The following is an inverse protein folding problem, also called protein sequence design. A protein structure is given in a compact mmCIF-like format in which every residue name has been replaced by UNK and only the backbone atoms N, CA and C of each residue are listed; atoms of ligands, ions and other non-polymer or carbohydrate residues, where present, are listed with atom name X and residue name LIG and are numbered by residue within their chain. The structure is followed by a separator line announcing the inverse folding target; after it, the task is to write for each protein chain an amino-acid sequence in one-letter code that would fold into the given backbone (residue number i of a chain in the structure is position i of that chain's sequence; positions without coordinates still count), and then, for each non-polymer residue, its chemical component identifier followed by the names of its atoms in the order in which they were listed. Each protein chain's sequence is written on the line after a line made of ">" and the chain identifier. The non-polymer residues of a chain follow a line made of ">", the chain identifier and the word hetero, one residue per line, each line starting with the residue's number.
data_IF_391202085682
#
_entry.id   IF_391202085682
#
_cell.length_a   1.000
_cell.length_b   1.000
_cell.length_c   1.000
_cell.angle_alpha   90.00
_cell.angle_beta   90.00
_cell.angle_gamma   90.00
#
_symmetry.space_group_name_H-M   'P 1'
#
loop_
_entity.id
_entity.type
_entity.pdbx_description
1 polymer ?
#
# COMPACT_ATOMS: atom_id res chain seq x y z
N UNK A 1 -11.02 -13.10 10.69
CA UNK A 1 -10.79 -13.52 12.18
C UNK A 1 -11.21 -12.03 12.46
N UNK A 2 -12.90 -11.90 13.28
CA UNK A 2 -13.41 -10.81 14.02
C UNK A 2 -12.37 -10.19 15.16
N UNK A 3 -12.00 -8.91 14.81
CA UNK A 3 -10.96 -8.55 15.53
C UNK A 3 -11.33 -9.03 17.34
N UNK A 4 -12.60 -9.26 17.24
CA UNK A 4 -13.35 -9.90 19.10
C UNK A 4 -12.48 -10.78 19.27
N UNK A 5 -12.01 -11.77 18.77
CA UNK A 5 -11.78 -13.50 18.92
C UNK A 5 -9.99 -13.16 18.92
N UNK A 6 -9.49 -12.32 18.34
CA UNK A 6 -8.25 -11.76 18.57
C UNK A 6 -7.97 -11.13 19.81
N UNK A 7 -9.09 -10.64 20.21
CA UNK A 7 -8.59 -9.43 21.65
C UNK A 7 -8.81 -10.86 22.81
N UNK A 8 -9.96 -11.41 22.31
CA UNK A 8 -10.41 -12.38 23.81
C UNK A 8 -9.42 -13.23 23.74
N UNK A 9 -8.23 -14.04 22.36
CA UNK A 9 -7.32 -14.58 22.97
C UNK A 9 -5.88 -14.15 23.31
N UNK A 10 -5.69 -12.71 23.03
CA UNK A 10 -4.44 -11.92 23.70
C UNK A 10 -4.82 -11.75 25.15
N UNK A 11 -5.99 -11.06 25.46
CA UNK A 11 -6.47 -10.78 26.55
C UNK A 11 -5.82 -12.07 27.74
N UNK A 12 -6.53 -13.16 26.78
CA UNK A 12 -5.94 -14.67 27.84
C UNK A 12 -4.33 -15.02 27.82
N UNK A 13 -3.44 -14.46 27.16
CA UNK A 13 -2.38 -14.77 27.45
C UNK A 13 -1.61 -14.84 28.81
N UNK A 14 -1.08 -15.09 29.32
CA UNK A 14 -0.19 -15.66 30.51
C UNK A 14 0.42 -14.51 30.36
N UNK A 15 0.30 -13.20 31.38
CA UNK A 15 1.73 -12.26 31.52
C UNK A 15 2.80 -12.70 32.35
N UNK A 16 3.41 -13.62 31.80
CA UNK A 16 4.74 -13.41 32.83
C UNK A 16 5.88 -12.27 33.39
N UNK A 17 5.78 -11.22 32.76
CA UNK A 17 6.87 -10.39 33.36
C UNK A 17 5.72 -8.86 32.82
N UNK A 18 6.03 -8.05 34.30
CA UNK A 18 5.62 -6.77 33.82
C UNK A 18 6.38 -5.72 33.58
N UNK A 19 7.31 -5.93 33.23
CA UNK A 19 8.44 -5.15 32.88
C UNK A 19 8.39 -4.50 31.82
N UNK A 20 8.98 -3.16 31.73
CA UNK A 20 8.63 -2.40 30.31
C UNK A 20 8.88 -2.73 28.99
N UNK A 21 8.49 -2.77 27.65
CA UNK A 21 9.45 -3.22 26.63
C UNK A 21 10.01 -2.50 26.38
N UNK A 22 10.98 -1.54 25.97
CA UNK A 22 12.28 -0.80 25.69
C UNK A 22 12.45 -1.29 24.20
N UNK A 23 12.36 -0.75 23.44
CA UNK A 23 12.27 -0.10 21.98
C UNK A 23 13.21 0.76 21.20
N UNK A 24 14.75 0.64 21.19
CA UNK A 24 15.61 0.78 20.82
C UNK A 24 15.02 1.41 18.86
N UNK A 25 15.03 2.65 18.90
CA UNK A 25 15.31 3.09 16.92
C UNK A 25 16.92 2.93 16.43
N UNK A 26 16.85 3.02 15.49
CA UNK A 26 18.58 3.47 14.80
C UNK A 26 18.78 4.77 14.65
N UNK A 27 18.14 5.54 14.97
CA UNK A 27 18.57 7.11 15.77
C UNK A 27 19.06 6.85 16.98
N UNK A 28 19.01 6.28 17.87
CA UNK A 28 19.37 6.27 19.04
C UNK A 28 18.08 6.91 20.35
N UNK A 29 16.87 6.54 19.80
CA UNK A 29 15.63 6.93 20.30
C UNK A 29 15.37 6.03 20.74
N UNK A 30 15.02 6.05 22.45
CA UNK A 30 14.35 5.00 23.28
C UNK A 30 12.80 4.65 23.59
N UNK A 31 11.80 4.16 22.86
CA UNK A 31 10.75 4.17 23.42
C UNK A 31 10.18 3.11 24.23
N UNK A 32 9.77 3.51 25.22
CA UNK A 32 9.64 2.42 26.79
C UNK A 32 7.67 2.70 26.76
N UNK A 33 7.13 1.27 26.59
CA UNK A 33 6.06 0.52 26.78
C UNK A 33 5.72 -0.18 27.63
N UNK A 34 5.09 0.20 28.27
CA UNK A 34 4.63 -0.54 29.68
C UNK A 34 3.51 -1.34 29.29
N UNK A 35 3.09 -2.49 30.11
CA UNK A 35 2.00 -3.37 29.67
C UNK A 35 0.73 -2.60 30.03
N UNK A 36 0.34 -2.43 30.67
CA UNK A 36 -1.02 -1.22 30.68
C UNK A 36 -0.88 -0.44 29.76
N UNK A 37 -0.04 0.18 29.13
CA UNK A 37 0.07 1.41 27.91
C UNK A 37 -0.34 0.55 26.59
N UNK A 38 0.31 -0.32 26.55
CA UNK A 38 0.19 -1.84 25.46
C UNK A 38 -1.31 -2.09 25.18
N UNK A 39 -1.73 -2.67 26.92
CA UNK A 39 -2.95 -3.25 26.84
C UNK A 39 -4.35 -1.94 26.37
N UNK A 40 -4.44 -0.55 26.79
CA UNK A 40 -4.66 0.19 25.77
C UNK A 40 -4.99 0.08 24.29
N UNK A 41 -3.56 0.00 24.09
CA UNK A 41 -3.52 0.52 22.43
C UNK A 41 -4.59 -0.91 21.97
N UNK A 42 -4.38 -2.39 22.55
CA UNK A 42 -4.59 -3.16 21.71
C UNK A 42 -6.14 -3.36 22.46
N UNK A 43 -6.79 -2.69 23.43
CA UNK A 43 -8.08 -3.14 23.61
C UNK A 43 -8.88 -1.86 22.40
N UNK A 44 -8.00 -0.60 22.02
CA UNK A 44 -8.79 0.38 20.97
C UNK A 44 -8.84 -0.10 19.45
N UNK A 45 -10.68 -0.67 19.67
CA UNK A 45 -10.55 -1.03 17.94
C UNK A 45 -10.25 0.15 16.59
N UNK A 46 -9.53 1.53 16.76
CA UNK A 46 -9.48 2.16 15.62
C UNK A 46 -7.46 1.98 15.42
N UNK A 47 -7.17 2.08 16.90
CA UNK A 47 -6.06 1.56 16.68
C UNK A 47 -5.62 0.60 16.09
N UNK A 48 -5.87 -0.93 16.74
CA UNK A 48 -5.72 -1.64 16.15
C UNK A 48 -5.94 -2.02 14.22
N UNK A 49 -7.11 -1.49 13.90
CA UNK A 49 -7.13 -1.17 12.22
C UNK A 49 -6.00 0.00 11.76
N UNK A 50 -5.68 1.05 12.37
CA UNK A 50 -4.84 2.15 12.09
C UNK A 50 -3.42 1.16 12.11
N UNK A 51 -2.75 0.55 12.95
CA UNK A 51 -1.82 -0.41 12.77
C UNK A 51 -1.60 -1.37 12.01
N UNK A 52 -2.81 -2.08 11.60
CA UNK A 52 -3.38 -3.16 10.27
C UNK A 52 -3.31 -2.69 8.79
N UNK A 53 -4.15 -1.44 8.57
CA UNK A 53 -4.34 -1.03 7.08
C UNK A 53 -3.33 -0.50 6.32
N UNK A 54 -2.05 0.11 7.21
CA UNK A 54 -1.05 0.16 6.15
C UNK A 54 -0.54 -0.98 5.62
N UNK A 55 -0.46 -2.06 6.48
CA UNK A 55 -0.03 -3.95 5.63
C UNK A 55 -1.12 -3.79 4.25
N UNK A 56 -2.41 -3.47 4.19
CA UNK A 56 -2.91 -3.79 3.09
C UNK A 56 -3.13 -2.58 1.84
N UNK A 57 -2.27 -1.72 2.47
CA UNK A 57 -1.92 -0.71 0.77
C UNK A 57 -0.57 -1.71 0.80
N UNK A 58 0.35 -1.55 1.59
CA UNK A 58 2.04 -2.41 1.17
C UNK A 58 1.10 -3.71 0.25
N UNK A 59 0.70 -4.46 0.77
CA UNK A 59 0.53 -5.82 -0.79
C UNK A 59 -0.10 -4.99 -1.70
N UNK A 60 -0.69 -4.23 -1.79
CA UNK A 60 -0.90 -3.64 -3.10
C UNK A 60 0.07 -3.40 -3.26
N UNK A 61 1.12 -1.97 -3.44
CA UNK A 61 2.45 -1.60 -3.85
C UNK A 61 3.37 -2.83 -4.43
N UNK A 62 3.50 -3.70 -3.48
CA UNK A 62 4.18 -5.05 -3.53
C UNK A 62 3.79 -5.30 -4.92
N UNK A 63 2.26 -6.04 -4.88
CA UNK A 63 1.76 -6.35 -6.10
C UNK A 63 2.16 -5.72 -7.44
N UNK A 64 1.52 -4.02 -7.52
CA UNK A 64 2.17 -3.24 -8.56
C UNK A 64 3.67 -3.18 -8.88
N UNK A 65 4.65 -3.66 -7.41
CA UNK A 65 6.03 -3.99 -8.47
C UNK A 65 6.16 -5.46 -8.79
N UNK A 66 5.74 -6.67 -8.77
CA UNK A 66 5.47 -7.55 -9.12
C UNK A 66 5.04 -7.39 -10.98
N UNK A 67 4.10 -6.53 -11.23
CA UNK A 67 3.20 -6.34 -12.07
C UNK A 67 4.20 -5.39 -13.12
N UNK A 68 4.87 -4.23 -12.54
CA UNK A 68 5.84 -3.70 -13.57
C UNK A 68 6.90 -4.71 -14.00
N UNK A 69 6.98 -5.04 -13.08
CA UNK A 69 8.50 -6.50 -13.70
C UNK A 69 8.09 -7.82 -14.54
N UNK A 70 6.83 -7.91 -14.28
CA UNK A 70 5.70 -8.75 -15.23
C UNK A 70 5.84 -8.26 -16.86
N UNK A 71 5.52 -6.68 -16.71
CA UNK A 71 5.08 -5.96 -18.09
C UNK A 71 6.38 -5.88 -18.94
N UNK A 72 7.42 -5.43 -18.43
CA UNK A 72 8.72 -5.01 -18.62
C UNK A 72 9.05 -6.13 -19.20
N UNK A 73 9.32 -7.57 -18.79
CA UNK A 73 10.15 -8.73 -18.57
C UNK A 73 9.29 -9.49 -19.87
N UNK A 74 7.92 -9.97 -19.34
CA UNK A 74 7.86 -10.56 -20.38
C UNK A 74 6.09 -10.09 -20.98
N UNK A 75 5.40 -9.28 -20.78
CA UNK A 75 4.51 -8.35 -21.64
C UNK A 75 5.26 -7.51 -22.90
N UNK A 76 6.27 -7.43 -23.17
CA UNK A 76 6.94 -6.85 -24.01
C UNK A 76 6.76 -5.08 -23.58
N UNK A 77 6.38 -4.54 -22.67
CA UNK A 77 5.98 -3.48 -22.47
C UNK A 77 7.45 -2.23 -22.16
N UNK A 78 7.21 -1.05 -22.62
CA UNK A 78 8.48 -0.26 -22.90
C UNK A 78 8.76 0.68 -22.13
N UNK A 79 10.26 0.24 -21.42
CA UNK A 79 10.56 0.82 -19.99
C UNK A 79 10.23 3.08 -20.28
N UNK A 80 9.98 3.10 -21.70
CA UNK A 80 9.36 4.44 -21.73
C UNK A 80 8.47 4.71 -21.42
N UNK A 81 7.39 3.43 -20.93
CA UNK A 81 5.90 3.77 -20.81
C UNK A 81 5.86 3.91 -19.67
N UNK A 82 6.92 3.94 -18.43
CA UNK A 82 6.60 4.05 -16.84
C UNK A 82 7.89 5.57 -16.56
N UNK A 83 7.20 6.61 -17.33
CA UNK A 83 7.57 7.73 -16.84
C UNK A 83 8.40 7.69 -15.48
N UNK A 84 9.51 8.25 -15.77
CA UNK A 84 10.28 8.35 -13.99
C UNK A 84 10.54 6.97 -13.83
N UNK A 85 10.86 5.60 -14.46
CA UNK A 85 11.57 4.70 -14.04
C UNK A 85 13.17 4.29 -14.41
N UNK A 86 13.90 4.15 -14.08
CA UNK A 86 15.46 4.50 -13.70
C UNK A 86 16.01 3.07 -14.70
N UNK A 87 16.06 2.93 -16.03
CA UNK A 87 16.95 2.22 -16.40
C UNK A 87 17.98 2.00 -16.32
N UNK A 88 18.71 2.07 -15.41
CA UNK A 88 20.30 2.07 -15.22
C UNK A 88 20.31 1.04 -14.23
N UNK A 89 18.86 0.72 -13.26
CA UNK A 89 18.81 0.15 -12.20
C UNK A 89 18.47 -1.37 -12.24
N UNK A 90 18.92 -2.42 -11.45
CA UNK A 90 18.60 -3.71 -11.90
C UNK A 90 16.81 -3.49 -12.17
N UNK A 91 16.11 -4.67 -12.66
CA UNK A 91 14.44 -4.26 -13.18
C UNK A 91 13.53 -4.41 -11.32
N UNK A 92 14.04 -5.33 -10.69
CA UNK A 92 13.44 -5.21 -9.26
C UNK A 92 13.38 -4.01 -8.49
N UNK A 93 14.58 -3.10 -8.57
CA UNK A 93 14.91 -1.93 -8.06
C UNK A 93 14.27 -1.03 -8.62
N UNK A 94 14.27 -0.84 -9.73
CA UNK A 94 13.72 -0.04 -10.67
C UNK A 94 12.23 -0.19 -10.32
N UNK A 95 11.84 -1.18 -10.45
CA UNK A 95 10.02 -0.93 -10.03
C UNK A 95 9.87 -0.86 -9.12
N UNK A 96 10.80 -1.36 -7.92
CA UNK A 96 10.36 -0.70 -6.62
C UNK A 96 11.23 0.62 -6.27
N UNK A 97 11.95 1.40 -6.83
CA UNK A 97 12.11 2.93 -6.75
C UNK A 97 10.50 3.96 -7.36
N UNK A 98 10.21 2.98 -8.87
CA UNK A 98 8.90 3.73 -9.08
C UNK A 98 7.63 3.71 -8.28
N UNK A 99 7.43 2.32 -8.47
CA UNK A 99 6.32 2.50 -6.98
C UNK A 99 6.34 3.06 -5.91
N UNK A 100 7.24 3.11 -5.09
CA UNK A 100 7.88 4.01 -3.74
C UNK A 100 7.55 5.33 -4.22
N UNK A 101 8.20 5.69 -5.57
CA UNK A 101 8.67 7.34 -5.50
C UNK A 101 7.27 8.26 -6.37
N UNK A 102 6.49 7.16 -6.89
CA UNK A 102 5.74 8.36 -7.99
C UNK A 102 4.10 7.93 -6.89
N UNK A 103 3.20 9.08 -7.39
CA UNK A 103 1.90 8.56 -6.57
C UNK A 103 1.16 7.62 -7.40
N UNK A 104 0.35 7.29 -6.74
CA UNK A 104 -0.68 5.94 -7.16
C UNK A 104 -1.22 6.21 -8.02
N UNK A 105 -1.97 7.29 -8.11
CA UNK A 105 -2.33 7.73 -9.34
C UNK A 105 -1.65 7.46 -10.60
N UNK A 106 -0.43 7.43 -10.91
CA UNK A 106 0.32 7.65 -11.73
C UNK A 106 0.94 5.81 -12.44
N UNK A 107 1.20 5.39 -11.43
CA UNK A 107 2.23 4.16 -11.59
C UNK A 107 0.79 3.22 -11.86
N UNK A 108 -0.75 3.63 -10.80
CA UNK A 108 -1.81 2.74 -11.31
C UNK A 108 -2.44 3.12 -12.92
N UNK A 109 -1.84 3.98 -13.50
CA UNK A 109 -2.83 4.08 -14.65
C UNK A 109 -2.00 3.29 -15.60
N UNK A 110 -0.77 3.45 -15.54
CA UNK A 110 0.09 2.53 -16.22
C UNK A 110 -0.43 1.20 -16.73
N UNK A 111 -0.13 0.61 -15.45
CA UNK A 111 -0.57 -0.45 -15.12
C UNK A 111 -2.42 -1.41 -15.52
N UNK A 112 -3.37 -0.36 -15.45
CA UNK A 112 -4.64 -0.45 -15.39
C UNK A 112 -4.47 -0.74 -17.39
N UNK A 113 -3.54 0.95 -17.88
CA UNK A 113 -3.80 1.59 -19.65
C UNK A 113 -3.67 -0.25 -20.30
N UNK A 114 -2.36 -1.28 -20.28
CA UNK A 114 -2.37 -2.38 -20.89
C UNK A 114 -3.30 -3.13 -20.85
N UNK A 115 -4.11 -3.35 -19.63
CA UNK A 115 -5.13 -4.09 -19.60
C UNK A 115 -6.56 -3.46 -20.79
N UNK A 116 -6.43 -2.35 -20.97
CA UNK A 116 -7.07 -1.46 -21.57
C UNK A 116 -8.24 -0.93 -20.80
N UNK A 117 -8.16 -0.93 -19.01
CA UNK A 117 -9.01 -0.61 -18.28
C UNK A 117 -8.52 0.96 -17.88
N UNK A 118 -9.59 1.35 -16.74
CA UNK A 118 -9.39 2.62 -16.18
C UNK A 118 -10.29 2.80 -15.12
N UNK A 119 -10.10 3.75 -14.45
CA UNK A 119 -10.74 3.90 -12.89
C UNK A 119 -12.21 3.69 -12.31
N UNK A 120 -12.89 4.25 -13.80
CA UNK A 120 -13.59 3.43 -13.71
C UNK A 120 -14.01 1.67 -13.63
N UNK A 121 -13.29 1.10 -13.94
CA UNK A 121 -13.30 -1.02 -14.11
C UNK A 121 -13.56 -1.16 -12.68
N UNK A 122 -13.12 -0.42 -11.62
CA UNK A 122 -13.89 -1.13 -9.99
C UNK A 122 -14.61 -0.18 -9.15
N UNK A 123 -15.37 -1.10 -8.58
CA UNK A 123 -15.98 0.30 -7.53
C UNK A 123 -15.23 0.56 -6.29
N UNK A 124 -15.33 2.09 -6.19
CA UNK A 124 -14.21 2.83 -5.60
C UNK A 124 -13.48 3.83 -6.43
N UNK A 125 -13.28 3.22 -7.36
CA UNK A 125 -12.27 4.30 -8.50
C UNK A 125 -11.25 4.59 -7.98
N UNK A 126 -10.49 5.67 -9.15
CA UNK A 126 -9.49 6.42 -8.53
C UNK A 126 -9.31 7.16 -6.94
N UNK A 127 -10.73 7.87 -6.47
CA UNK A 127 -11.17 8.61 -5.37
C UNK A 127 -10.84 7.45 -4.20
N UNK A 128 -11.50 6.21 -4.29
CA UNK A 128 -11.15 5.57 -3.39
C UNK A 128 -10.07 4.46 -3.04
N UNK A 129 -9.02 4.48 -4.04
CA UNK A 129 -7.49 4.38 -3.71
C UNK A 129 -6.74 5.66 -2.88
N UNK A 130 -6.90 6.57 -3.73
CA UNK A 130 -6.08 7.60 -3.24
C UNK A 130 -6.10 8.14 -1.88
N UNK A 131 -7.49 8.12 -1.25
CA UNK A 131 -7.77 7.92 -0.02
C UNK A 131 -7.64 6.95 1.26
N UNK A 132 -7.14 5.51 0.53
CA UNK A 132 -6.51 4.63 1.26
C UNK A 132 -5.44 5.08 1.46
N UNK A 133 -4.64 5.07 0.19
CA UNK A 133 -3.05 6.02 0.30
C UNK A 133 -2.95 6.53 1.60
N UNK A 134 -3.75 7.90 1.19
CA UNK A 134 -3.30 9.40 1.69
C UNK A 134 -3.81 8.78 3.46
N UNK A 135 -5.01 7.52 3.93
CA UNK A 135 -4.83 7.61 5.05
C UNK A 135 -3.71 6.73 5.49
N UNK A 136 -3.15 5.68 4.90
CA UNK A 136 -2.35 5.26 5.12
C UNK A 136 -0.77 5.80 5.52
N UNK A 137 -0.43 6.75 4.55
CA UNK A 137 0.34 7.75 4.85
C UNK A 137 0.52 8.45 6.33
N UNK A 138 -1.06 8.76 6.38
CA UNK A 138 -1.30 10.03 7.46
C UNK A 138 -1.20 8.95 9.18
N UNK A 139 -1.36 7.46 8.86
CA UNK A 139 -1.64 6.20 10.02
C UNK A 139 -0.33 5.93 10.16
N UNK A 140 0.70 6.05 9.22
CA UNK A 140 2.13 5.18 9.49
C UNK A 140 3.03 6.73 9.87
N UNK A 141 2.85 7.88 9.99
CA UNK A 141 3.40 9.17 10.52
C UNK A 141 2.53 9.30 12.00
N UNK A 142 2.04 8.91 12.44
CA UNK A 142 0.79 8.73 13.22
C UNK A 142 -0.02 10.06 13.88
N UNK A 143 -0.31 10.56 12.17
CA UNK A 143 -1.42 12.08 12.28
C UNK A 143 -2.71 11.65 12.59
N UNK A 144 -3.55 11.73 13.40
CA UNK A 144 -4.65 11.14 13.32
C UNK A 144 -6.17 12.34 12.37
N UNK A 145 -5.32 13.04 11.90
CA UNK A 145 -6.35 14.19 11.62
C UNK A 145 -6.38 14.21 9.94
N UNK A 146 -7.29 14.75 9.27
CA UNK A 146 -6.82 15.02 7.73
C UNK A 146 -6.24 16.68 8.00
N UNK A 147 -4.68 16.73 7.38
CA UNK A 147 -4.04 17.44 7.01
C UNK A 147 -4.64 18.41 5.87
N UNK A 148 -3.86 19.64 5.71
CA UNK A 148 -3.70 20.41 4.05
C UNK A 148 -3.54 19.54 2.97
N UNK A 149 -2.62 18.77 2.81
CA UNK A 149 -1.91 18.33 2.33
C UNK A 149 -2.63 17.06 1.96
N UNK A 150 -3.42 16.28 2.77
CA UNK A 150 -4.05 15.25 2.68
C UNK A 150 -5.96 15.94 1.69
N UNK A 151 -5.89 16.72 2.40
CA UNK A 151 -7.30 17.23 1.79
C UNK A 151 -6.99 17.90 0.26
N UNK A 152 -6.01 18.75 -0.09
CA UNK A 152 -5.57 18.58 -1.41
C UNK A 152 -5.26 17.63 -2.46
N UNK A 153 -4.61 16.41 -1.85
CA UNK A 153 -4.83 15.21 -2.59
C UNK A 153 -6.12 14.84 -2.81
N UNK A 154 -6.69 14.29 -1.59
CA UNK A 154 -8.24 14.04 -1.84
C UNK A 154 -9.19 14.70 -2.96
N UNK A 155 -8.86 16.37 -2.83
CA UNK A 155 -10.00 17.25 -4.06
C UNK A 155 -9.26 16.85 -5.45
N UNK A 156 -8.08 16.04 -5.67
CA UNK A 156 -7.56 16.05 -6.81
C UNK A 156 -7.76 15.32 -7.18
N UNK A 157 -8.48 14.00 -6.62
CA UNK A 157 -8.82 12.97 -7.15
C UNK A 157 -10.51 12.83 -6.84
N UNK A 158 -11.35 13.61 -6.28
CA UNK A 158 -12.40 13.40 -6.56
C UNK A 158 -13.48 14.20 -7.62
N UNK A 159 -14.59 13.84 -7.72
CA UNK A 159 -15.42 14.31 -8.49
C UNK A 159 -16.43 15.10 -8.03
N UNK A 160 -16.94 16.58 -8.72
CA UNK A 160 -17.94 17.29 -7.82
C UNK A 160 -18.98 17.03 -6.98
N UNK A 161 -19.41 15.57 -7.03
CA UNK A 161 -20.18 15.01 -6.90
C UNK A 161 -19.76 14.44 -5.27
N UNK A 162 -18.56 14.01 -4.61
CA UNK A 162 -18.05 13.70 -3.75
C UNK A 162 -17.66 14.46 -2.65
N UNK A 163 -18.36 14.16 -1.70
CA UNK A 163 -17.93 14.85 -0.19
C UNK A 163 -16.88 14.79 0.25
N UNK A 164 -16.19 16.17 0.28
CA UNK A 164 -14.71 15.98 1.09
C UNK A 164 -14.56 16.31 2.48
N UNK A 165 -14.08 15.89 3.17
CA UNK A 165 -13.45 16.10 4.82
C UNK A 165 -13.13 17.38 4.91
N UNK A 166 -12.91 18.03 6.14
CA UNK A 166 -12.85 19.22 6.47
C UNK A 166 -10.62 18.97 7.35
N UNK A 167 -10.31 19.90 6.78
CA UNK A 167 -8.55 19.90 7.64
C UNK A 167 -9.42 19.69 8.87
N UNK A 168 -8.45 19.19 9.78
CA UNK A 168 -8.91 18.55 11.36
C UNK A 168 -9.91 17.84 11.78
N UNK A 169 -10.66 17.59 10.37
CA UNK A 169 -11.20 16.17 10.76
C UNK A 169 -10.47 14.92 11.18
N UNK A 170 -11.31 14.55 12.02
CA UNK A 170 -11.00 13.01 12.94
C UNK A 170 -10.91 11.98 11.59
N UNK A 171 -9.71 10.92 11.92
CA UNK A 171 -9.53 9.94 10.71
C UNK A 171 -9.92 8.69 11.96
N UNK A 172 -11.31 8.27 11.08
CA UNK A 172 -12.28 7.25 12.01
C UNK A 172 -12.05 5.87 10.79
N UNK A 173 -11.46 4.86 11.77
CA UNK A 173 -10.77 3.72 11.02
C UNK A 173 -11.32 3.25 11.95
N UNK A 174 -12.76 3.13 12.07
CA UNK A 174 -13.45 1.64 12.20
C UNK A 174 -13.75 0.43 11.66
N UNK A 175 -14.43 -0.32 12.32
CA UNK A 175 -14.60 -1.63 11.37
C UNK A 175 -15.47 -1.74 9.56
N UNK A 176 -16.53 -0.58 9.81
CA UNK A 176 -17.05 -0.49 8.44
C UNK A 176 -16.22 0.35 7.33
N UNK A 177 -15.20 1.16 8.17
CA UNK A 177 -14.68 1.86 7.30
C UNK A 177 -13.46 1.35 6.61
N UNK A 178 -12.97 0.87 7.61
CA UNK A 178 -11.39 -0.63 7.32
C UNK A 178 -12.32 -1.32 6.32
N UNK A 179 -13.49 -2.04 6.51
CA UNK A 179 -13.66 -2.94 5.49
C UNK A 179 -13.67 -2.60 4.28
N UNK A 180 -14.37 -1.15 3.53
CA UNK A 180 -14.83 -0.32 3.24
C UNK A 180 -13.45 -0.21 2.19
N UNK A 181 -12.30 0.47 3.15
CA UNK A 181 -11.15 0.40 2.59
C UNK A 181 -10.47 -0.83 1.79
N UNK A 182 -10.26 -1.50 2.14
CA UNK A 182 -9.84 -2.99 2.16
C UNK A 182 -10.70 -3.53 1.10
N UNK A 183 -12.11 -3.69 0.35
CA UNK A 183 -12.59 -4.13 -0.53
C UNK A 183 -12.23 -3.06 -1.53
N UNK A 184 -11.89 -1.98 -1.65
CA UNK A 184 -11.53 -1.03 -2.36
C UNK A 184 -10.05 -1.34 -2.82
N UNK A 185 -9.23 -1.76 -1.96
CA UNK A 185 -7.81 -1.75 -2.76
C UNK A 185 -7.99 -3.28 -2.82
N UNK A 186 -8.48 -4.40 -3.00
CA UNK A 186 -8.62 -6.10 -3.14
C UNK A 186 -9.23 -5.86 -4.64
N UNK A 187 -10.06 -4.70 -4.80
CA UNK A 187 -10.95 -4.67 -6.41
C UNK A 187 -9.86 -4.01 -7.28
N UNK A 188 -9.18 -2.81 -6.67
CA UNK A 188 -8.21 -2.40 -7.42
C UNK A 188 -7.09 -3.43 -7.59
N UNK A 189 -6.47 -4.28 -6.86
CA UNK A 189 -5.52 -5.17 -6.73
C UNK A 189 -5.66 -6.21 -8.12
N UNK A 190 -6.85 -6.58 -7.95
CA UNK A 190 -7.78 -7.82 -9.32
C UNK A 190 -7.71 -6.79 -10.30
N UNK A 191 -8.05 -5.62 -10.99
CA UNK A 191 -8.31 -4.68 -11.79
C UNK A 191 -6.73 -4.71 -12.66
N UNK A 192 -5.74 -4.37 -11.72
CA UNK A 192 -4.67 -4.08 -11.92
C UNK A 192 -3.79 -5.64 -12.40
N UNK A 193 -4.10 -6.81 -11.66
CA UNK A 193 -3.43 -8.51 -11.82
C UNK A 193 -4.16 -8.66 -13.30
N UNK A 194 -5.86 -8.42 -13.52
CA UNK A 194 -6.33 -9.00 -14.45
C UNK A 194 -5.59 -8.06 -15.56
N UNK A 195 -5.23 -6.56 -15.67
CA UNK A 195 -4.84 -6.04 -16.53
C UNK A 195 -3.59 -6.60 -17.51
N UNK A 196 -2.69 -7.03 -16.40
CA UNK A 196 -1.71 -7.77 -16.77
C UNK A 196 -1.99 -9.25 -17.38
N UNK A 197 -2.44 -10.06 -16.83
CA UNK A 197 -2.77 -11.51 -16.96
C UNK A 197 -3.25 -11.64 -18.59
N UNK A 198 -3.99 -10.86 -19.17
CA UNK A 198 -4.81 -10.97 -20.15
C UNK A 198 -3.75 -10.16 -21.01
N UNK A 199 -2.70 -9.62 -20.77
CA UNK A 199 -1.65 -9.59 -22.54
C UNK A 199 -1.40 -10.63 -22.98
N UNK A 200 -1.29 -10.73 -24.13
CA UNK A 200 0.03 -12.19 -24.65
C UNK A 200 1.44 -11.66 -24.17
N UNK A 201 1.96 -12.84 -24.07
CA UNK A 201 3.74 -13.52 -23.41
C UNK A 201 4.05 -12.88 -24.75
N UNK A 202 5.37 -11.79 -24.21
CA UNK A 202 6.30 -12.11 -25.87
C UNK A 202 6.74 -13.59 -25.93
N UNK A 203 6.93 -13.67 -27.20
CA UNK A 203 7.78 -14.82 -27.80
C UNK A 203 8.76 -15.65 -27.29
N UNK A 204 9.02 -16.60 -27.09
CA UNK A 204 10.20 -17.01 -26.13
C UNK A 204 11.74 -16.49 -27.37
N UNK A 205 11.99 -15.80 -26.46
CA UNK A 205 13.73 -15.31 -27.46
C UNK A 205 13.62 -14.18 -27.60
N UNK A 206 13.05 -13.15 -27.12
CA UNK A 206 12.39 -11.50 -27.11
C UNK A 206 12.46 -11.45 -25.48
N UNK A 207 12.37 -11.97 -24.29
CA UNK A 207 12.16 -11.86 -23.22
C UNK A 207 13.15 -11.15 -22.72
N UNK A 208 13.74 -9.89 -21.78
CA UNK A 208 15.17 -9.34 -21.43
C UNK A 208 15.37 -10.39 -20.14
N UNK A 209 16.58 -10.78 -20.29
CA UNK A 209 17.20 -11.42 -19.28
C UNK A 209 16.51 -10.82 -17.55
N UNK A 210 16.19 -11.49 -16.91
CA UNK A 210 16.35 -10.54 -15.71
C UNK A 210 17.37 -11.39 -15.22
N UNK A 211 18.78 -10.08 -15.18
CA UNK A 211 20.02 -10.86 -14.28
C UNK A 211 19.99 -11.16 -13.29
N UNK A 212 20.24 -13.09 -12.63
CA UNK A 212 19.68 -13.78 -11.74
C UNK A 212 21.16 -13.09 -10.98
N UNK A 213 20.59 -12.98 -9.49
CA UNK A 213 21.66 -13.20 -8.27
C UNK A 213 22.85 -14.12 -8.53
N UNK A 214 22.96 -15.09 -9.32
CA UNK A 214 24.14 -15.66 -9.75
C UNK A 214 24.91 -15.02 -10.05
N UNK A 215 24.86 -14.21 -10.89
CA UNK A 215 25.59 -13.67 -12.06
C UNK A 215 26.43 -12.02 -11.24
N UNK A 216 25.63 -11.80 -10.20
CA UNK A 216 26.50 -10.63 -9.43
C UNK A 216 27.39 -11.17 -8.56
N UNK A 217 27.92 -12.58 -8.64
CA UNK A 217 29.03 -12.57 -7.85
C UNK A 217 30.20 -13.76 -8.49
N UNK A 218 30.35 -12.92 -9.51
CA UNK A 218 31.59 -13.66 -10.39
C UNK A 218 32.83 -12.76 -10.29
N UNK A 219 33.67 -12.51 -9.81
CA UNK A 219 35.31 -11.37 -10.18
C UNK A 219 34.89 -10.36 -11.08
#
# INVERSE_FOLDING_TARGET
>A
MALGSYRAYVNGFPVTSNSPLVIGDPSGSTFKCDLKDFMLVLNDEQQLYRVLFPSYVALVEDLARELVEKLLSQKGAKPNEFVGLDPKLPMDEAAEQWITFQPVETWAMVILKFGGRGWSSFQGGRRGVVEAVTIRNLCAHGIPVINKKALNRLASASTQSQRLPSVGDQIVLDRATFSKHVATLRRFARSMADSVANMPDMPEGLTVPIVSESERRAP
#
